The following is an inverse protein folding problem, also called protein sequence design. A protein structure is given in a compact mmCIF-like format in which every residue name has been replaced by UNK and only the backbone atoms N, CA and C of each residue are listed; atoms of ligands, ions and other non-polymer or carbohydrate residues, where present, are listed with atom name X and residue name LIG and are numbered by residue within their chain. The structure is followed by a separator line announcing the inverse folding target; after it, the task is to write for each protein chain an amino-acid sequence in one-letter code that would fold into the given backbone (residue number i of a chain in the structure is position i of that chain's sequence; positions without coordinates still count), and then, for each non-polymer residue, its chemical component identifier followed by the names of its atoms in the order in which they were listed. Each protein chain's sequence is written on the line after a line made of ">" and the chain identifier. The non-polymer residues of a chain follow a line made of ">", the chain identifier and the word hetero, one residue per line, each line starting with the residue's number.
data_IF_717447509048
#
_entry.id   IF_717447509048
#
_cell.length_a   1.000
_cell.length_b   1.000
_cell.length_c   1.000
_cell.angle_alpha   90.00
_cell.angle_beta   90.00
_cell.angle_gamma   90.00
#
_symmetry.space_group_name_H-M   'P 1'
#
loop_
_entity.id
_entity.type
_entity.pdbx_description
1 polymer ?
#
# COMPACT_ATOMS: atom_id res chain seq x y z
N UNK A 1 30.03 -23.45 38.11
CA UNK A 1 30.50 -22.97 36.63
C UNK A 1 29.66 -23.80 35.55
N UNK A 2 28.79 -22.84 34.88
CA UNK A 2 28.34 -23.37 33.75
C UNK A 2 29.02 -23.28 32.50
N UNK A 3 29.32 -24.39 31.61
CA UNK A 3 30.20 -24.30 30.34
C UNK A 3 29.07 -24.38 28.88
N UNK A 4 28.82 -23.41 28.92
CA UNK A 4 28.07 -23.30 27.46
C UNK A 4 28.59 -23.52 26.53
N UNK A 5 28.38 -24.75 25.67
CA UNK A 5 28.48 -24.62 24.11
C UNK A 5 28.02 -23.86 23.27
N UNK A 6 28.80 -23.53 22.18
CA UNK A 6 28.37 -22.61 21.28
C UNK A 6 28.26 -23.16 20.22
N UNK A 7 27.58 -23.99 19.10
CA UNK A 7 27.48 -24.45 17.53
C UNK A 7 27.43 -23.18 16.66
N UNK A 8 28.42 -23.47 15.94
CA UNK A 8 28.56 -22.21 14.99
C UNK A 8 28.22 -22.81 13.33
N UNK A 9 26.91 -22.59 13.23
CA UNK A 9 27.05 -23.70 11.33
C UNK A 9 27.33 -22.50 10.57
N UNK A 10 28.87 -22.89 10.10
CA UNK A 10 28.76 -22.03 8.76
C UNK A 10 28.50 -22.95 7.46
N UNK A 11 27.35 -21.92 6.49
CA UNK A 11 27.35 -22.40 5.74
C UNK A 11 27.92 -21.43 4.06
N UNK A 12 29.16 -22.33 3.61
CA UNK A 12 29.75 -22.30 2.37
C UNK A 12 29.98 -23.72 1.53
N UNK A 13 29.76 -23.59 0.32
CA UNK A 13 29.84 -24.75 -0.94
C UNK A 13 28.28 -25.13 -1.04
N UNK A 14 27.67 -25.31 -2.04
CA UNK A 14 28.44 -26.06 -3.44
C UNK A 14 28.15 -25.65 -4.94
N UNK A 15 29.00 -25.35 -5.61
CA UNK A 15 28.86 -24.64 -6.92
C UNK A 15 28.64 -25.55 -8.28
N UNK A 16 28.19 -24.82 -9.30
CA UNK A 16 27.67 -25.02 -10.58
C UNK A 16 28.03 -26.42 -10.93
N UNK A 17 27.68 -27.67 -11.02
CA UNK A 17 27.36 -28.44 -12.66
C UNK A 17 26.69 -28.51 -13.19
N UNK A 18 26.70 -28.24 -14.75
CA UNK A 18 25.92 -28.60 -16.00
C UNK A 18 25.41 -29.64 -15.91
N UNK A 19 24.81 -29.79 -17.17
CA UNK A 19 24.53 -30.31 -18.35
C UNK A 19 24.32 -32.71 -18.60
N UNK A 20 23.31 -32.66 -19.31
CA UNK A 20 22.64 -33.62 -19.76
C UNK A 20 22.16 -35.18 -19.23
N UNK A 21 21.14 -35.59 -18.77
CA UNK A 21 20.41 -36.27 -18.81
C UNK A 21 20.96 -37.60 -18.82
N UNK A 22 19.94 -38.76 -18.12
CA UNK A 22 20.18 -40.18 -18.61
C UNK A 22 18.65 -40.51 -17.69
N UNK A 23 17.71 -41.26 -18.77
CA UNK A 23 16.85 -41.87 -18.80
C UNK A 23 16.83 -43.30 -17.74
N UNK A 24 15.41 -43.32 -17.17
CA UNK A 24 15.41 -45.08 -16.45
C UNK A 24 16.07 -44.74 -15.15
N UNK A 25 15.19 -45.12 -14.05
CA UNK A 25 14.53 -46.12 -13.56
C UNK A 25 12.89 -46.43 -12.78
N UNK A 26 12.83 -47.52 -13.18
CA UNK A 26 11.48 -47.72 -12.66
C UNK A 26 11.30 -48.77 -11.26
N UNK A 27 10.30 -47.91 -10.37
CA UNK A 27 9.33 -49.15 -9.64
C UNK A 27 10.03 -49.84 -7.91
N UNK A 28 9.77 -48.99 -7.38
CA UNK A 28 9.01 -50.57 -5.88
C UNK A 28 8.87 -49.42 -4.80
N UNK A 29 8.02 -49.53 -3.91
CA UNK A 29 7.19 -49.89 -3.62
C UNK A 29 6.42 -49.40 -1.98
N UNK A 30 5.15 -49.60 -1.45
CA UNK A 30 4.67 -48.85 0.00
C UNK A 30 4.11 -47.52 -0.22
N UNK A 31 2.91 -47.74 -0.26
CA UNK A 31 1.98 -48.92 0.79
C UNK A 31 2.26 -48.52 2.47
N UNK A 32 1.63 -47.27 2.65
CA UNK A 32 1.82 -46.98 3.95
C UNK A 32 0.38 -45.90 4.37
N UNK A 33 -0.58 -46.34 4.95
CA UNK A 33 -1.36 -45.70 6.02
C UNK A 33 -2.13 -44.33 5.40
N UNK A 34 -3.12 -44.45 5.41
CA UNK A 34 -4.71 -43.21 5.37
C UNK A 34 -4.77 -42.97 6.74
N UNK A 35 -4.16 -41.97 7.66
CA UNK A 35 -4.46 -42.01 9.03
C UNK A 35 -5.60 -41.10 8.95
N UNK A 36 -6.43 -40.77 8.80
CA UNK A 36 -8.02 -40.15 8.87
C UNK A 36 -7.84 -39.41 10.56
N UNK A 37 -7.50 -38.49 10.75
CA UNK A 37 -7.52 -37.77 11.61
C UNK A 37 -8.92 -37.07 11.58
N UNK A 38 -10.12 -37.47 12.30
CA UNK A 38 -11.33 -37.09 12.51
C UNK A 38 -11.69 -35.65 13.59
N UNK A 39 -10.85 -34.47 13.20
CA UNK A 39 -10.73 -32.94 14.36
C UNK A 39 -11.99 -32.63 14.00
N UNK A 40 -13.13 -33.05 14.47
CA UNK A 40 -14.53 -32.78 15.38
C UNK A 40 -13.84 -30.90 15.99
N UNK A 41 -13.53 -30.29 14.94
CA UNK A 41 -13.79 -29.05 15.41
C UNK A 41 -15.08 -27.87 14.98
N UNK A 42 -16.07 -27.57 16.15
CA UNK A 42 -16.77 -26.68 15.83
C UNK A 42 -16.71 -25.27 15.74
N UNK A 43 -15.75 -24.99 15.03
CA UNK A 43 -15.12 -23.70 14.45
C UNK A 43 -15.98 -22.53 14.42
N UNK A 44 -16.95 -22.10 16.12
CA UNK A 44 -17.77 -21.07 15.76
C UNK A 44 -16.62 -19.65 15.00
N UNK A 45 -17.29 -19.40 13.88
CA UNK A 45 -16.93 -18.34 13.30
C UNK A 45 -17.68 -16.86 14.33
N UNK A 46 -17.42 -16.69 15.63
CA UNK A 46 -17.46 -15.36 16.14
C UNK A 46 -16.73 -14.30 15.27
N UNK A 47 -17.93 -14.01 14.16
CA UNK A 47 -18.07 -12.78 13.35
C UNK A 47 -17.48 -11.94 14.81
N UNK A 48 -16.30 -10.79 14.77
CA UNK A 48 -15.96 -9.98 15.63
C UNK A 48 -16.92 -8.90 15.26
N UNK A 49 -18.21 -8.66 15.93
CA UNK A 49 -19.05 -7.47 15.82
C UNK A 49 -18.24 -6.49 15.56
N UNK A 50 -17.75 -5.48 14.79
CA UNK A 50 -16.93 -4.07 14.10
C UNK A 50 -18.08 -3.83 15.67
N UNK A 51 -17.32 -2.50 16.39
CA UNK A 51 -18.14 -1.77 17.38
C UNK A 51 -18.72 -0.53 17.10
N UNK A 52 -19.46 0.21 16.96
CA UNK A 52 -20.41 1.31 16.33
C UNK A 52 -19.27 2.02 16.34
N UNK A 53 -18.93 2.52 15.02
CA UNK A 53 -18.27 3.23 14.34
C UNK A 53 -18.30 4.49 15.11
N UNK A 54 -17.30 4.92 16.60
CA UNK A 54 -17.50 6.38 16.88
C UNK A 54 -18.30 7.56 15.79
N UNK A 55 -19.21 8.36 17.03
CA UNK A 55 -19.82 8.65 16.37
C UNK A 55 -19.92 10.43 15.42
N UNK A 56 -18.58 11.06 15.75
CA UNK A 56 -17.85 11.68 15.37
C UNK A 56 -17.37 10.97 13.80
N UNK A 57 -17.03 9.73 13.53
CA UNK A 57 -16.38 9.40 12.06
C UNK A 57 -18.10 9.39 11.47
N UNK A 58 -19.37 9.36 11.93
CA UNK A 58 -20.57 9.48 11.75
C UNK A 58 -21.34 10.94 10.74
N UNK A 59 -20.52 12.05 11.50
CA UNK A 59 -20.96 13.22 11.59
C UNK A 59 -20.27 14.18 9.81
N UNK A 60 -19.32 13.44 9.38
CA UNK A 60 -18.63 13.79 8.55
C UNK A 60 -19.57 13.84 6.94
N UNK A 61 -20.68 12.64 6.71
CA UNK A 61 -21.15 12.41 5.74
C UNK A 61 -22.05 13.17 5.67
N UNK A 62 -23.01 13.72 6.49
CA UNK A 62 -24.60 14.49 6.51
C UNK A 62 -24.05 15.97 6.34
N UNK A 63 -23.01 16.49 6.94
CA UNK A 63 -22.23 18.23 6.63
C UNK A 63 -21.88 18.66 5.53
N UNK A 64 -21.39 17.59 4.27
CA UNK A 64 -20.42 17.70 3.61
C UNK A 64 -21.28 17.79 2.04
N UNK A 65 -21.98 17.42 1.80
CA UNK A 65 -23.10 17.66 1.05
C UNK A 65 -21.98 18.31 -0.70
N UNK A 66 -20.58 17.51 -0.45
CA UNK A 66 -19.80 17.77 -1.41
C UNK A 66 -20.54 17.07 -3.01
N UNK A 67 -20.66 18.41 -3.99
CA UNK A 67 -20.75 17.94 -5.46
C UNK A 67 -19.45 17.43 -5.33
N UNK A 68 -18.74 16.75 -6.31
CA UNK A 68 -17.55 16.43 -7.01
C UNK A 68 -16.83 17.52 -7.58
N UNK A 69 -15.92 17.86 -6.95
CA UNK A 69 -14.91 18.88 -7.60
C UNK A 69 -15.06 20.27 -6.26
N UNK A 70 -15.72 20.63 -5.37
CA UNK A 70 -15.66 21.46 -4.48
C UNK A 70 -14.08 21.38 -3.93
N UNK A 71 -13.17 22.03 -4.18
CA UNK A 71 -11.72 21.92 -4.09
C UNK A 71 -11.31 23.05 -2.86
N UNK A 72 -12.21 24.09 -2.56
CA UNK A 72 -12.28 25.12 -1.85
C UNK A 72 -12.51 24.43 -0.39
N UNK A 73 -13.61 23.98 -0.32
CA UNK A 73 -14.04 22.97 0.59
C UNK A 73 -12.97 21.87 0.98
N UNK A 74 -12.66 21.60 0.01
CA UNK A 74 -11.31 19.97 0.23
C UNK A 74 -10.53 20.80 0.92
N UNK A 75 -9.74 21.85 0.29
CA UNK A 75 -8.81 22.71 1.38
C UNK A 75 -8.53 22.93 2.40
N UNK A 76 -10.09 23.46 2.93
CA UNK A 76 -10.40 24.14 4.23
C UNK A 76 -10.68 22.66 4.74
N UNK A 77 -10.94 21.61 4.66
CA UNK A 77 -10.98 19.98 5.63
C UNK A 77 -9.42 19.51 5.80
N UNK A 78 -8.18 19.81 4.56
CA UNK A 78 -7.35 19.72 4.92
C UNK A 78 -6.58 20.30 5.68
N UNK A 79 -6.68 21.69 6.24
CA UNK A 79 -6.45 22.63 6.82
C UNK A 79 -7.02 22.11 8.37
N UNK A 80 -7.67 21.42 8.20
CA UNK A 80 -8.36 21.54 9.92
C UNK A 80 -7.46 20.29 10.39
N UNK A 81 -7.18 19.39 9.25
CA UNK A 81 -6.37 17.94 9.75
C UNK A 81 -5.34 18.64 10.30
N UNK A 82 -4.35 17.52 10.91
CA UNK A 82 -2.72 17.76 11.03
C UNK A 82 -2.53 17.27 9.68
N UNK A 83 -2.10 17.70 8.66
CA UNK A 83 -1.60 17.46 7.37
C UNK A 83 -0.27 18.06 6.96
N UNK A 84 0.17 17.41 6.29
CA UNK A 84 1.35 17.21 5.82
C UNK A 84 0.92 18.06 4.28
N UNK A 85 1.97 19.21 3.77
CA UNK A 85 1.07 19.85 2.41
C UNK A 85 2.46 19.49 1.43
N UNK A 86 2.21 19.70 -0.27
CA UNK A 86 3.08 19.64 -1.18
C UNK A 86 4.08 18.36 -0.71
N UNK A 87 3.32 16.64 -0.71
CA UNK A 87 3.73 16.36 -0.27
C UNK A 87 3.98 15.55 -1.15
N UNK A 88 5.18 15.36 -1.92
CA UNK A 88 5.91 14.31 -3.04
C UNK A 88 6.41 13.21 -2.42
N UNK A 89 6.25 12.13 -3.31
CA UNK A 89 6.54 10.54 -3.24
C UNK A 89 7.56 10.44 -4.40
N UNK A 90 8.32 9.95 -3.83
CA UNK A 90 9.88 9.13 -5.07
C UNK A 90 9.74 7.96 -5.30
N UNK A 91 9.57 7.21 -6.01
CA UNK A 91 9.63 5.61 -6.11
C UNK A 91 11.16 5.07 -6.12
N UNK A 92 11.74 4.08 -6.11
CA UNK A 92 12.92 3.53 -6.16
C UNK A 92 13.84 3.87 -7.30
N UNK A 93 12.37 3.72 -8.65
CA UNK A 93 13.43 4.09 -9.87
C UNK A 93 13.71 5.63 -10.15
N UNK A 94 13.75 6.74 -9.40
CA UNK A 94 14.13 7.85 -8.96
C UNK A 94 13.07 9.07 -9.52
N UNK A 95 11.95 8.89 -10.35
CA UNK A 95 10.74 9.18 -10.27
C UNK A 95 9.59 9.16 -9.49
N UNK A 96 9.15 10.51 -9.56
CA UNK A 96 7.86 10.79 -8.80
C UNK A 96 6.74 10.38 -9.05
N UNK A 97 5.87 10.35 -8.58
CA UNK A 97 4.22 9.42 -8.26
C UNK A 97 3.59 10.31 -8.65
N UNK A 98 2.69 10.17 -9.23
CA UNK A 98 1.80 11.17 -10.39
C UNK A 98 0.15 10.82 -10.01
N UNK A 99 -1.03 11.46 -9.48
CA UNK A 99 -2.17 10.77 -10.26
C UNK A 99 -2.56 11.37 -11.44
N UNK A 100 -2.33 10.58 -12.31
CA UNK A 100 -2.69 10.69 -13.66
C UNK A 100 -4.44 11.24 -13.98
N UNK A 101 -4.14 12.69 -14.18
CA UNK A 101 -5.62 12.80 -14.72
C UNK A 101 -5.72 13.46 -16.44
N UNK A 102 -4.58 13.44 -16.79
CA UNK A 102 -4.16 13.83 -17.89
C UNK A 102 -5.19 12.23 -18.91
N UNK A 103 -4.95 11.21 -18.23
CA UNK A 103 -5.89 10.12 -19.11
C UNK A 103 -7.58 9.96 -18.27
N UNK A 104 -8.19 9.56 -19.60
CA UNK A 104 -9.72 9.69 -19.67
C UNK A 104 -9.94 7.86 -19.39
N UNK A 105 -11.21 7.75 -18.59
CA UNK A 105 -12.21 6.60 -18.68
C UNK A 105 -11.06 5.97 -17.56
N UNK A 106 -10.92 5.19 -17.24
CA UNK A 106 -10.99 3.51 -16.03
C UNK A 106 -9.67 4.36 -15.34
N UNK A 107 -8.60 4.73 -16.78
CA UNK A 107 -7.09 5.09 -16.04
C UNK A 107 -7.34 6.31 -15.31
N UNK A 108 -8.39 7.05 -15.29
CA UNK A 108 -8.06 8.57 -14.67
C UNK A 108 -8.11 8.82 -13.28
N UNK A 109 -6.86 9.23 -12.51
CA UNK A 109 -6.42 9.38 -11.62
C UNK A 109 -5.21 7.80 -11.15
N UNK A 110 -4.96 7.60 -11.90
CA UNK A 110 -4.17 6.23 -11.23
C UNK A 110 -2.69 7.00 -11.08
N UNK A 111 -2.46 6.28 -9.57
CA UNK A 111 -0.77 6.58 -9.59
C UNK A 111 -0.05 5.79 -10.31
N UNK A 112 0.99 6.53 -10.59
CA UNK A 112 2.08 6.24 -11.65
C UNK A 112 3.36 6.69 -10.82
N UNK A 113 4.75 5.83 -11.07
CA UNK A 113 5.90 6.43 -10.32
C UNK A 113 6.65 6.82 -12.03
N UNK A 114 6.41 8.09 -12.68
CA UNK A 114 6.39 8.33 -14.00
C UNK A 114 7.36 9.85 -14.06
N UNK A 115 7.13 10.81 -13.23
CA UNK A 115 8.00 11.98 -13.44
C UNK A 115 9.12 12.40 -12.58
N UNK A 116 9.79 12.77 -13.98
CA UNK A 116 11.37 13.48 -13.46
C UNK A 116 11.23 14.41 -12.50
N UNK A 117 11.95 15.09 -11.54
CA UNK A 117 11.85 16.16 -10.43
C UNK A 117 11.63 16.99 -11.53
N UNK A 118 12.49 17.29 -12.66
CA UNK A 118 12.33 18.54 -13.33
C UNK A 118 10.51 19.12 -14.28
N UNK A 119 9.71 18.18 -13.89
CA UNK A 119 8.47 18.07 -14.31
C UNK A 119 7.32 17.50 -13.25
N UNK A 120 8.01 18.40 -12.06
CA UNK A 120 6.99 18.25 -10.82
C UNK A 120 6.17 19.04 -10.95
N UNK A 121 4.32 18.52 -10.93
CA UNK A 121 3.29 19.93 -10.94
C UNK A 121 2.31 19.51 -9.95
N UNK A 122 1.23 20.07 -10.42
CA UNK A 122 0.00 19.98 -9.61
C UNK A 122 -0.28 18.54 -9.56
N UNK A 123 0.43 17.30 -9.86
CA UNK A 123 -0.49 16.21 -9.86
C UNK A 123 0.82 14.80 -8.83
N UNK A 124 1.39 15.47 -8.82
CA UNK A 124 2.21 14.82 -8.07
C UNK A 124 2.59 15.95 -6.77
N UNK A 125 1.69 16.67 -6.20
CA UNK A 125 1.57 16.72 -4.85
C UNK A 125 0.14 16.41 -4.46
N UNK A 126 0.46 16.18 -2.59
CA UNK A 126 -0.33 15.71 -2.26
C UNK A 126 -0.19 16.07 -0.86
N UNK A 127 -1.74 16.13 -0.60
CA UNK A 127 -1.98 16.05 0.84
C UNK A 127 -2.07 15.06 1.93
N UNK A 128 -1.09 14.43 2.80
CA UNK A 128 -0.93 13.56 3.70
C UNK A 128 -1.10 14.22 5.22
N UNK A 129 -2.01 13.16 5.20
CA UNK A 129 -3.27 12.94 7.01
C UNK A 129 -2.62 12.18 7.79
N UNK A 130 -2.27 12.27 9.54
CA UNK A 130 -2.57 11.28 9.87
C UNK A 130 -3.57 11.59 11.23
N UNK A 131 -4.17 10.35 10.86
CA UNK A 131 -5.20 10.35 12.43
C UNK A 131 -4.71 10.19 13.37
N UNK A 132 -4.98 11.03 14.95
CA UNK A 132 -4.19 10.99 16.02
C UNK A 132 -4.83 9.99 16.50
N UNK A 133 -5.87 9.23 15.80
CA UNK A 133 -6.46 8.63 17.02
C UNK A 133 -5.60 6.71 16.93
N UNK A 134 -5.48 6.70 15.53
CA UNK A 134 -5.18 5.26 14.85
C UNK A 134 -4.08 5.59 14.43
N UNK A 135 -2.96 6.39 14.22
CA UNK A 135 -1.91 6.83 13.22
C UNK A 135 -2.23 6.34 11.44
N UNK A 136 -3.34 5.91 11.20
CA UNK A 136 -3.96 5.65 10.29
C UNK A 136 -3.14 6.72 8.81
N UNK A 137 -2.48 6.74 7.94
CA UNK A 137 -2.25 8.07 7.04
C UNK A 137 -2.98 8.22 5.75
N UNK A 138 -4.02 9.14 5.75
CA UNK A 138 -4.65 9.07 4.23
C UNK A 138 -3.76 10.39 3.50
N UNK A 139 -3.86 9.78 2.17
CA UNK A 139 -3.38 10.44 1.04
C UNK A 139 -4.52 11.24 -0.13
N UNK A 140 -4.30 12.41 -0.02
CA UNK A 140 -5.57 13.52 -0.94
C UNK A 140 -4.31 13.17 -1.86
N UNK A 141 -4.49 13.73 -3.43
CA UNK A 141 -3.65 14.88 -4.62
C UNK A 141 -4.57 15.78 -4.42
N UNK A 142 -3.29 17.17 -4.75
CA UNK A 142 -3.75 18.31 -4.66
C UNK A 142 -4.42 18.73 -5.98
N UNK A 143 -4.47 17.99 -6.48
CA UNK A 143 -5.34 18.08 -8.07
C UNK A 143 -6.05 18.56 -8.25
N UNK A 144 -7.28 19.26 -8.55
CA UNK A 144 -8.71 19.67 -8.89
C UNK A 144 -9.56 18.69 -7.84
N UNK A 145 -9.67 19.39 -6.71
CA UNK A 145 -10.97 18.56 -6.26
C UNK A 145 -11.06 17.50 -4.40
N UNK A 146 -9.14 17.73 -4.52
CA UNK A 146 -8.83 16.65 -3.66
C UNK A 146 -9.03 15.48 -3.44
N UNK A 147 -8.95 14.29 -4.39
CA UNK A 147 -9.51 12.95 -4.52
C UNK A 147 -8.41 12.06 -3.50
N UNK A 148 -9.23 11.50 -3.05
CA UNK A 148 -8.51 10.43 -1.89
C UNK A 148 -7.51 9.65 -2.67
N UNK A 149 -6.94 9.07 -2.17
CA UNK A 149 -6.04 7.87 -3.01
C UNK A 149 -6.49 6.70 -2.23
N UNK A 150 -7.32 5.57 -2.64
CA UNK A 150 -7.81 4.71 -2.07
C UNK A 150 -7.10 3.13 -3.01
N UNK A 151 -7.05 1.98 -2.45
CA UNK A 151 -6.75 1.07 -3.23
C UNK A 151 -7.68 0.38 -3.71
N UNK A 152 -7.37 -0.22 -5.18
CA UNK A 152 -8.57 -0.39 -6.10
C UNK A 152 -8.79 -2.08 -5.74
N UNK A 153 -9.95 -2.42 -5.21
CA UNK A 153 -10.30 -3.64 -4.83
C UNK A 153 -11.53 -4.34 -4.74
N UNK A 154 -12.56 -3.60 -5.30
CA UNK A 154 -13.79 -3.94 -5.40
C UNK A 154 -14.05 -5.33 -6.73
N UNK A 155 -14.32 -6.27 -6.07
CA UNK A 155 -14.84 -7.33 -6.69
C UNK A 155 -15.92 -7.68 -8.02
N UNK A 156 -16.91 -6.21 -7.95
CA UNK A 156 -17.76 -5.97 -8.78
C UNK A 156 -16.98 -4.70 -9.99
N UNK A 157 -16.19 -4.50 -9.29
CA UNK A 157 -15.86 -3.15 -10.36
C UNK A 157 -14.14 -3.58 -11.00
N UNK A 158 -13.08 -4.10 -10.23
CA UNK A 158 -11.94 -4.42 -10.75
C UNK A 158 -11.18 -5.41 -9.96
N UNK A 159 -11.56 -6.43 -10.79
CA UNK A 159 -10.57 -7.68 -10.58
C UNK A 159 -10.01 -7.90 -11.29
N UNK A 160 -8.62 -8.94 -11.34
CA UNK A 160 -7.48 -9.45 -12.33
C UNK A 160 -6.19 -8.07 -12.53
N UNK A 161 -6.16 -7.72 -13.75
CA UNK A 161 -4.71 -6.87 -13.86
C UNK A 161 -4.73 -5.73 -13.03
N UNK A 162 -6.37 -5.15 -12.42
CA UNK A 162 -6.54 -4.03 -11.93
C UNK A 162 -6.81 -4.17 -10.64
N UNK A 163 -6.30 -5.74 -9.63
CA UNK A 163 -6.70 -5.10 -8.14
C UNK A 163 -5.42 -4.88 -7.52
N UNK A 164 -5.73 -4.24 -6.56
CA UNK A 164 -4.64 -3.59 -5.77
C UNK A 164 -4.03 -2.50 -6.35
N UNK A 165 -4.46 -1.82 -7.66
CA UNK A 165 -4.02 -0.39 -8.00
C UNK A 165 -4.44 0.69 -7.09
N UNK A 166 -3.66 1.99 -6.80
CA UNK A 166 -3.86 2.79 -6.29
C UNK A 166 -4.24 3.91 -7.58
N UNK A 167 -5.56 4.59 -6.97
CA UNK A 167 -6.08 5.75 -7.93
C UNK A 167 -6.68 6.76 -6.90
N UNK A 168 -6.04 8.15 -7.35
CA UNK A 168 -7.10 9.71 -6.58
C UNK A 168 -8.19 9.83 -7.46
N UNK A 169 -9.28 8.78 -6.76
CA UNK A 169 -10.71 8.91 -7.34
C UNK A 169 -12.00 9.04 -7.09
N UNK A 170 -12.00 8.59 -5.88
CA UNK A 170 -12.74 8.90 -4.67
C UNK A 170 -13.27 10.28 -3.82
N UNK A 171 -14.14 10.85 -3.88
CA UNK A 171 -14.21 12.12 -3.24
C UNK A 171 -15.03 11.89 -1.68
N UNK A 172 -16.02 10.66 -1.88
CA UNK A 172 -17.00 10.86 -0.90
C UNK A 172 -17.10 9.52 -0.39
N UNK A 173 -16.06 8.55 -0.21
CA UNK A 173 -15.80 7.44 0.61
C UNK A 173 -14.85 7.35 1.27
N UNK A 174 -15.17 7.48 2.62
CA UNK A 174 -14.24 7.39 3.55
C UNK A 174 -14.37 6.20 4.23
N UNK A 175 -13.14 5.20 4.01
CA UNK A 175 -13.40 3.79 4.46
C UNK A 175 -12.50 3.39 4.41
N UNK A 176 -11.70 1.71 5.01
CA UNK A 176 -10.61 1.03 4.85
C UNK A 176 -9.52 1.07 3.56
N UNK A 177 -10.74 1.43 2.34
CA UNK A 177 -9.74 1.68 1.18
C UNK A 177 -8.80 2.63 0.65
N UNK A 178 -8.69 3.63 1.66
CA UNK A 178 -8.19 5.41 1.96
C UNK A 178 -7.32 5.22 3.19
N UNK A 179 -7.38 3.94 3.41
CA UNK A 179 -6.54 3.76 4.51
C UNK A 179 -5.21 3.12 4.52
N UNK A 180 -3.84 4.11 4.57
CA UNK A 180 -2.46 3.22 4.66
C UNK A 180 -1.52 3.41 6.20
N UNK A 181 -1.02 2.67 6.64
CA UNK A 181 -0.20 2.74 7.58
C UNK A 181 1.57 3.28 6.72
N UNK A 182 2.01 4.23 6.92
CA UNK A 182 3.52 4.29 6.47
C UNK A 182 4.29 4.24 7.58
N UNK A 183 5.53 3.44 7.20
CA UNK A 183 6.19 3.36 7.98
C UNK A 183 7.87 3.72 7.67
N UNK A 184 9.07 4.08 8.16
CA UNK A 184 10.10 4.93 8.26
C UNK A 184 11.10 4.24 8.63
N UNK A 185 12.15 4.33 8.16
CA UNK A 185 13.74 3.50 9.17
C UNK A 185 14.63 4.98 8.77
N UNK A 186 15.45 5.47 9.77
CA UNK A 186 14.75 5.34 10.95
C UNK A 186 13.38 6.29 11.57
N UNK A 187 12.34 6.40 12.32
CA UNK A 187 11.82 6.83 12.56
C UNK A 187 11.86 7.99 13.52
N UNK A 188 12.13 9.00 12.40
CA UNK A 188 12.64 10.38 13.39
C UNK A 188 11.48 11.44 12.76
N UNK A 189 10.64 11.68 13.59
CA UNK A 189 9.64 12.76 13.65
C UNK A 189 9.53 14.01 12.77
N UNK A 190 9.95 13.83 11.72
CA UNK A 190 9.47 14.69 10.54
C UNK A 190 8.25 14.05 9.65
N UNK A 191 7.57 15.00 8.71
CA UNK A 191 6.72 14.13 8.26
C UNK A 191 7.18 13.14 7.12
N UNK A 192 6.72 12.17 8.37
CA UNK A 192 6.65 10.68 7.37
C UNK A 192 7.98 9.94 7.14
N UNK A 193 8.92 10.27 7.74
CA UNK A 193 10.08 10.31 7.43
C UNK A 193 11.07 10.73 6.17
N UNK A 194 10.59 12.08 6.11
CA UNK A 194 11.36 12.77 5.14
C UNK A 194 12.69 12.73 4.92
N UNK A 195 13.16 12.19 3.35
CA UNK A 195 14.18 11.79 3.00
C UNK A 195 14.87 10.09 2.95
N UNK A 196 14.10 9.58 3.81
CA UNK A 196 14.23 8.26 4.28
C UNK A 196 13.87 7.05 3.15
N UNK A 197 14.21 5.66 3.37
CA UNK A 197 12.59 4.84 3.00
C UNK A 197 11.88 4.73 3.57
N UNK A 198 10.80 5.06 3.34
CA UNK A 198 9.22 4.90 3.53
C UNK A 198 8.65 4.05 2.74
N UNK A 199 7.90 2.93 3.17
CA UNK A 199 6.76 2.40 2.88
C UNK A 199 5.65 1.95 2.72
N UNK A 200 4.85 2.06 2.42
CA UNK A 200 3.32 2.25 2.96
C UNK A 200 2.34 0.58 2.67
N UNK A 201 1.49 0.62 3.21
CA UNK A 201 0.97 -0.42 3.49
C UNK A 201 -1.06 -0.31 3.35
N UNK A 202 -1.73 -0.74 2.81
CA UNK A 202 -2.75 -0.95 2.37
C UNK A 202 -3.31 -1.41 3.83
N UNK A 203 -4.32 -0.77 4.58
CA UNK A 203 -5.20 -1.67 5.30
C UNK A 203 -6.58 -2.10 4.36
N UNK A 204 -6.76 -2.27 3.15
CA UNK A 204 -7.93 -2.87 2.72
C UNK A 204 -7.68 -4.00 2.41
N UNK A 205 -6.78 -4.47 1.46
CA UNK A 205 -5.98 -5.71 1.44
C UNK A 205 -5.07 -6.36 2.34
N UNK A 206 -4.40 -5.57 3.21
CA UNK A 206 -3.01 -5.83 3.68
C UNK A 206 -1.77 -6.22 3.46
N UNK A 207 -1.47 -5.60 2.67
CA UNK A 207 -0.57 -5.66 1.06
C UNK A 207 0.52 -4.49 1.49
N UNK A 208 1.57 -4.24 1.19
CA UNK A 208 2.58 -3.51 0.60
C UNK A 208 2.28 -3.12 -0.64
N UNK A 209 2.54 -1.43 -1.00
CA UNK A 209 2.28 -1.10 -2.28
C UNK A 209 3.61 -0.43 -2.96
N UNK A 210 3.25 -1.03 -3.59
CA UNK A 210 4.90 -1.66 -5.06
C UNK A 210 4.74 -0.75 -6.36
N UNK A 211 5.77 -0.12 -6.29
CA UNK A 211 5.68 0.78 -7.52
C UNK A 211 6.16 -0.27 -8.65
N UNK A 212 5.02 -0.57 -9.84
CA UNK A 212 5.08 -1.90 -10.84
C UNK A 212 6.13 -1.47 -11.65
N UNK A 213 7.73 -1.22 -11.77
CA UNK A 213 8.61 -0.93 -12.43
C UNK A 213 9.07 -1.59 -13.39
N UNK A 214 8.73 -3.00 -12.80
CA UNK A 214 8.65 -3.53 -14.53
C UNK A 214 7.46 -4.09 -15.83
N UNK A 215 6.41 -2.76 -15.21
CA UNK A 215 5.20 -2.52 -15.76
C UNK A 215 5.90 -0.93 -16.74
N UNK A 216 4.83 -0.83 -18.14
CA UNK A 216 5.64 0.38 -18.71
C UNK A 216 5.05 1.48 -18.41
N UNK A 217 4.41 1.10 -17.38
CA UNK A 217 3.39 2.40 -16.71
C UNK A 217 3.47 2.70 -15.44
N UNK A 218 4.37 1.39 -14.71
CA UNK A 218 5.18 2.30 -13.24
C UNK A 218 4.19 2.12 -12.38
N UNK A 219 2.74 1.38 -12.52
CA UNK A 219 1.82 1.99 -11.58
C UNK A 219 1.78 1.27 -10.35
N UNK A 220 1.20 1.86 -9.37
CA UNK A 220 0.99 1.64 -7.84
C UNK A 220 0.04 0.68 -7.22
N UNK A 221 0.82 -0.55 -6.73
CA UNK A 221 -0.50 -1.39 -6.38
C UNK A 221 -0.09 -1.79 -4.95
N UNK A 222 -0.71 -1.79 -3.90
CA UNK A 222 -0.89 -3.12 -3.13
C UNK A 222 -0.99 -4.24 -3.53
N UNK A 223 0.07 -5.21 -3.65
CA UNK A 223 0.49 -7.09 -3.66
C UNK A 223 1.22 -7.24 -2.86
N UNK A 224 2.12 -7.01 -2.50
CA UNK A 224 3.15 -7.71 -1.85
C UNK A 224 3.45 -7.49 -0.22
N UNK A 225 3.18 -8.93 0.60
CA UNK A 225 3.11 -9.21 1.49
C UNK A 225 4.71 -9.22 2.40
N UNK A 226 5.74 -8.64 1.50
CA UNK A 226 6.79 -8.50 2.14
C UNK A 226 7.50 -7.28 1.12
N UNK A 227 8.17 -6.09 1.70
CA UNK A 227 8.89 -5.11 1.98
C UNK A 227 10.61 -5.52 0.44
N UNK A 228 10.18 -5.25 -0.88
CA UNK A 228 11.22 -4.91 -1.46
C UNK A 228 12.01 -4.27 -1.75
N UNK A 229 12.71 -4.22 -2.87
CA UNK A 229 12.97 -2.76 -3.54
C UNK A 229 12.24 -1.93 -4.02
N UNK A 230 11.20 -2.48 -5.00
CA UNK A 230 9.72 -1.53 -5.44
C UNK A 230 8.77 -0.89 -4.33
N UNK A 231 8.72 -1.21 -2.82
CA UNK A 231 8.04 -0.98 -1.69
C UNK A 231 8.61 0.62 -1.19
N UNK A 232 9.89 0.64 -1.70
CA UNK A 232 10.66 1.22 -1.10
C UNK A 232 10.42 2.78 -1.95
N UNK A 233 10.24 3.87 -0.79
CA UNK A 233 9.90 5.26 -1.49
C UNK A 233 9.98 6.47 -0.64
N UNK A 234 10.45 7.50 -0.70
CA UNK A 234 11.21 8.68 -0.21
C UNK A 234 9.94 9.63 -0.10
N UNK A 235 9.57 10.68 0.98
CA UNK A 235 8.61 11.28 0.88
C UNK A 235 9.47 12.52 1.14
N UNK A 236 8.68 14.06 0.83
CA UNK A 236 9.17 15.02 1.25
C UNK A 236 8.18 15.92 1.22
N UNK A 237 7.96 16.82 2.21
CA UNK A 237 6.88 17.94 1.99
C UNK A 237 7.20 18.99 3.07
N UNK A 238 6.07 19.88 3.30
CA UNK A 238 6.29 20.49 4.58
C UNK A 238 4.81 20.53 5.51
N UNK A 239 5.26 20.66 6.39
CA UNK A 239 4.45 21.05 7.59
C UNK A 239 3.20 21.61 7.50
N UNK A 240 1.72 21.60 7.10
CA UNK A 240 0.87 23.02 7.23
C UNK A 240 1.31 23.97 8.43
#
# INVERSE_FOLDING_TARGET
>A
MKVGFVIVVTNRFVERIGMAGIRWWRRLVGLGALLAVVFGGTAGAGAAQAGPVPVEQLRWRAALGLADGDVARAKALAASLSCWQNVTIRAANGLYVKADFGVVGVDKGLLRAATPKSAIGAWELFYVCRDPADWRTYLMSQYNGLPYVNTETSAVDYSGVRYGLLRAGNYADHGKRNYFSTFTVPASNGPLGAGNGTWFWSWWNELYVSAQLDYPDASLRARLGVVGPWEQFSWSGITA
#
